data_IF_139607549447
#
_entry.id   IF_139607549447
#
_cell.length_a   1.000
_cell.length_b   1.000
_cell.length_c   1.000
_cell.angle_alpha   90.00
_cell.angle_beta   90.00
_cell.angle_gamma   90.00
#
_symmetry.space_group_name_H-M   'P 1'
#
loop_
_entity.id
_entity.type
_entity.pdbx_description
1 polymer ?
#
# COMPACT_ATOMS: atom_id res chain seq x y z
N UNK A 1 -7.07 -13.60 -8.54
CA UNK A 1 -6.19 -13.59 -10.04
C UNK A 1 -6.77 -12.97 -10.89
N UNK A 2 -8.32 -12.95 -11.11
CA UNK A 2 -8.67 -12.45 -12.12
C UNK A 2 -9.18 -10.42 -11.57
N UNK A 3 -8.43 -10.11 -10.98
CA UNK A 3 -8.87 -8.41 -10.28
C UNK A 3 -7.62 -8.12 -10.80
N UNK A 4 -6.32 -8.63 -10.85
CA UNK A 4 -5.19 -8.00 -10.88
C UNK A 4 -4.97 -7.86 -12.56
N UNK A 5 -5.02 -8.73 -13.26
CA UNK A 5 -5.02 -9.30 -14.71
C UNK A 5 -6.14 -7.86 -15.42
N UNK A 6 -7.05 -7.86 -14.85
CA UNK A 6 -7.65 -6.54 -15.53
C UNK A 6 -7.28 -5.24 -14.91
N UNK A 7 -7.13 -5.23 -14.02
CA UNK A 7 -6.32 -3.94 -13.56
C UNK A 7 -5.27 -3.25 -14.51
N UNK A 8 -4.37 -4.55 -14.45
CA UNK A 8 -2.95 -4.32 -15.21
C UNK A 8 -3.31 -4.11 -16.53
N UNK A 9 -4.34 -4.56 -16.89
CA UNK A 9 -5.25 -4.42 -18.73
C UNK A 9 -5.39 -2.89 -18.54
N UNK A 10 -6.08 -2.29 -18.10
CA UNK A 10 -6.66 -1.27 -18.21
C UNK A 10 -5.30 -0.17 -17.91
N UNK A 11 -4.60 -0.51 -17.29
CA UNK A 11 -3.68 0.41 -16.49
C UNK A 11 -1.92 -0.08 -17.75
N UNK A 12 -2.18 -0.42 -18.38
CA UNK A 12 -0.99 -0.37 -19.82
C UNK A 12 -2.29 0.16 -21.00
N UNK A 13 -3.51 0.26 -21.25
CA UNK A 13 -4.15 1.20 -21.79
C UNK A 13 -4.12 2.62 -21.44
N UNK A 14 -3.86 2.75 -20.04
CA UNK A 14 -3.87 4.54 -19.77
C UNK A 14 -2.97 4.77 -19.90
N UNK A 15 -1.71 3.69 -19.92
CA UNK A 15 -0.65 4.00 -20.28
C UNK A 15 -0.08 4.48 -21.39
N UNK A 16 -0.57 4.16 -22.64
CA UNK A 16 -0.48 4.35 -23.75
C UNK A 16 -1.45 5.41 -24.22
N UNK A 17 -2.14 6.08 -23.42
CA UNK A 17 -3.36 7.11 -23.72
C UNK A 17 -2.23 8.56 -22.96
N UNK A 18 -1.63 8.50 -22.00
CA UNK A 18 -0.67 9.06 -21.30
C UNK A 18 0.20 9.51 -22.28
N UNK A 19 0.72 8.54 -23.45
CA UNK A 19 2.67 8.11 -24.25
C UNK A 19 1.91 8.91 -25.42
N UNK A 20 0.69 8.58 -25.54
CA UNK A 20 0.16 9.17 -27.02
C UNK A 20 -0.81 10.53 -27.27
N UNK A 21 -1.09 11.18 -25.96
CA UNK A 21 -1.59 12.28 -25.98
C UNK A 21 -0.87 13.84 -26.56
N UNK A 22 -1.76 14.53 -27.01
CA UNK A 22 -1.08 16.26 -26.79
C UNK A 22 -0.64 16.77 -25.81
N UNK A 23 0.37 17.60 -25.55
CA UNK A 23 0.65 18.33 -24.74
C UNK A 23 -1.02 18.62 -23.61
N UNK A 24 -1.63 19.23 -24.47
CA UNK A 24 -2.58 19.93 -23.93
C UNK A 24 -3.92 18.90 -22.88
N UNK A 25 -3.71 17.92 -23.38
CA UNK A 25 -4.40 16.38 -22.99
C UNK A 25 -3.88 15.66 -21.66
N UNK A 26 -2.80 15.78 -21.86
CA UNK A 26 -1.36 15.07 -20.56
C UNK A 26 -2.16 15.24 -19.37
N UNK A 27 -2.39 16.56 -18.71
CA UNK A 27 -2.61 16.39 -17.39
C UNK A 27 -4.52 15.55 -17.12
N UNK A 28 -5.14 15.58 -17.94
CA UNK A 28 -6.31 14.91 -17.99
C UNK A 28 -5.94 13.12 -17.76
N UNK A 29 -5.22 12.88 -19.38
CA UNK A 29 -5.05 11.32 -18.98
C UNK A 29 -4.27 10.75 -17.50
N UNK A 30 -3.08 12.00 -17.44
CA UNK A 30 -2.13 11.39 -16.18
C UNK A 30 -3.22 11.52 -15.11
N UNK A 31 -4.86 12.02 -14.86
CA UNK A 31 -5.45 11.98 -13.67
C UNK A 31 -6.19 10.83 -13.85
N UNK A 32 -6.81 10.71 -14.85
CA UNK A 32 -7.61 8.95 -15.48
C UNK A 32 -6.30 8.22 -14.86
N UNK A 33 -5.46 8.16 -15.28
CA UNK A 33 -4.41 6.70 -14.70
C UNK A 33 -4.04 6.85 -13.44
N UNK A 34 -3.80 7.60 -12.26
CA UNK A 34 -3.87 8.18 -11.28
C UNK A 34 -5.57 7.43 -10.71
N UNK A 35 -6.92 7.73 -11.47
CA UNK A 35 -7.39 7.63 -10.76
C UNK A 35 -7.70 6.19 -10.47
N UNK A 36 -6.98 5.46 -11.73
CA UNK A 36 -7.22 3.72 -12.30
C UNK A 36 -6.50 3.00 -10.64
N UNK A 37 -5.47 3.68 -10.56
CA UNK A 37 -4.60 3.05 -9.14
C UNK A 37 -5.30 3.10 -8.07
N UNK A 38 -5.96 4.66 -7.46
CA UNK A 38 -7.05 4.63 -6.61
C UNK A 38 -7.80 3.94 -6.49
N UNK A 39 -8.73 3.48 -7.41
CA UNK A 39 -9.68 2.82 -7.09
C UNK A 39 -9.48 1.32 -7.26
N UNK A 40 -8.19 0.62 -7.19
CA UNK A 40 -7.71 -0.26 -6.22
C UNK A 40 -7.07 -0.26 -4.97
N UNK A 41 -7.73 -0.54 -3.61
CA UNK A 41 -7.21 0.05 -2.88
C UNK A 41 -5.83 -0.63 -2.15
N UNK A 42 -5.76 -1.77 -2.77
CA UNK A 42 -4.32 -2.88 -2.16
C UNK A 42 -3.31 -2.37 -3.28
N UNK A 43 -3.61 -1.46 -4.19
CA UNK A 43 -2.40 -1.05 -5.07
C UNK A 43 -2.49 0.85 -4.57
N UNK A 44 -3.10 1.23 -4.59
CA UNK A 44 -3.17 2.57 -3.89
C UNK A 44 -2.15 2.42 -2.72
N UNK A 45 -2.53 1.76 -1.66
CA UNK A 45 -1.59 1.73 -0.61
C UNK A 45 -0.20 1.22 -0.73
N UNK A 46 0.31 0.55 -1.72
CA UNK A 46 1.45 0.57 -2.06
C UNK A 46 2.18 1.70 -2.33
N UNK A 47 1.30 2.22 -3.76
CA UNK A 47 2.01 3.58 -4.31
C UNK A 47 1.69 4.68 -3.09
N UNK A 48 0.87 4.81 -2.10
CA UNK A 48 1.15 5.55 -1.35
C UNK A 48 2.47 5.41 -0.39
N UNK A 49 2.62 4.15 0.01
CA UNK A 49 3.98 3.98 0.62
C UNK A 49 5.17 4.48 -0.23
N UNK A 50 5.17 3.77 -1.48
CA UNK A 50 6.41 4.42 -1.87
C UNK A 50 6.54 5.83 -1.80
N UNK A 51 5.70 6.82 -1.77
CA UNK A 51 5.78 8.20 -1.45
C UNK A 51 5.75 8.84 -0.01
N UNK A 52 5.98 7.97 0.78
CA UNK A 52 5.99 8.21 2.32
C UNK A 52 7.32 8.70 2.68
N UNK A 53 7.21 9.92 3.58
CA UNK A 53 8.63 10.18 3.57
C UNK A 53 9.42 11.05 2.53
N UNK A 54 8.73 11.36 0.96
CA UNK A 54 9.68 12.08 0.36
C UNK A 54 9.47 13.46 0.24
N UNK A 55 10.25 13.93 0.64
CA UNK A 55 10.33 15.74 0.18
C UNK A 55 10.28 16.38 -1.17
N UNK A 56 9.33 16.00 -2.00
CA UNK A 56 9.23 16.32 -3.45
C UNK A 56 9.44 18.02 -3.98
N UNK A 57 9.22 19.02 -2.84
CA UNK A 57 8.94 19.85 -2.88
C UNK A 57 10.57 20.67 -2.91
N UNK A 58 11.28 20.07 -2.11
CA UNK A 58 12.24 20.33 -1.75
C UNK A 58 13.26 19.96 -3.21
N UNK A 59 13.07 18.49 -3.17
CA UNK A 59 13.90 18.19 -4.51
C UNK A 59 14.09 18.69 -5.65
N UNK A 60 12.17 19.45 -6.29
CA UNK A 60 12.01 19.94 -7.58
C UNK A 60 12.85 21.00 -7.31
N UNK A 61 12.82 21.83 -6.53
CA UNK A 61 13.55 23.23 -6.15
C UNK A 61 14.98 22.80 -6.37
N UNK A 62 16.01 22.05 -5.86
CA UNK A 62 17.33 21.95 -5.86
C UNK A 62 17.27 21.18 -7.39
N UNK A 63 16.28 20.39 -8.12
CA UNK A 63 16.70 20.28 -9.48
C UNK A 63 16.58 21.33 -10.36
N UNK A 64 15.67 22.25 -9.98
CA UNK A 64 15.01 23.92 -11.00
C UNK A 64 16.73 24.56 -10.29
N UNK A 65 17.52 24.90 -9.29
CA UNK A 65 18.06 25.45 -8.76
C UNK A 65 19.31 24.69 -9.76
N UNK A 66 19.76 23.79 -10.61
CA UNK A 66 21.14 23.08 -11.33
C UNK A 66 20.65 23.28 -12.53
N UNK A 67 19.37 23.85 -13.14
CA UNK A 67 19.41 24.18 -14.63
C UNK A 67 20.59 24.61 -14.97
N UNK A 68 21.32 24.40 -15.96
CA UNK A 68 22.23 25.85 -16.47
C UNK A 68 22.36 25.28 -18.21
N UNK A 69 23.04 26.50 -19.03
CA UNK A 69 23.45 25.94 -20.27
C UNK A 69 23.09 24.30 -20.92
N UNK A 70 23.28 23.41 -20.42
CA UNK A 70 24.12 22.01 -20.51
C UNK A 70 22.62 21.42 -20.03
N UNK A 71 21.23 21.87 -19.55
CA UNK A 71 20.55 21.25 -18.90
C UNK A 71 19.97 21.18 -17.77
N UNK A 72 18.52 21.16 -17.34
CA UNK A 72 18.62 20.20 -15.91
C UNK A 72 18.51 19.02 -15.72
N UNK A 73 19.54 18.61 -14.35
CA UNK A 73 19.78 17.24 -14.44
C UNK A 73 19.03 17.16 -13.12
N UNK A 74 17.88 15.72 -13.24
CA UNK A 74 16.89 15.57 -12.42
C UNK A 74 18.26 14.60 -11.53
N UNK A 75 18.08 15.11 -10.10
CA UNK A 75 19.43 14.13 -9.16
C UNK A 75 18.64 12.89 -8.59
N UNK A 76 17.67 12.05 -9.62
CA UNK A 76 17.01 11.16 -8.84
C UNK A 76 17.18 10.33 -7.76
N UNK A 77 16.84 10.01 -7.02
CA UNK A 77 17.18 9.10 -5.43
C UNK A 77 17.42 7.68 -6.36
N UNK A 78 18.72 7.27 -5.80
CA UNK A 78 19.65 5.62 -5.85
C UNK A 78 18.76 4.99 -5.40
N UNK A 79 17.83 5.00 -4.75
CA UNK A 79 17.10 3.94 -4.11
C UNK A 79 15.76 3.49 -5.03
N UNK A 80 15.57 2.18 -5.73
CA UNK A 80 14.27 2.04 -6.91
C UNK A 80 13.20 2.47 -5.94
N UNK A 81 12.92 2.30 -5.25
CA UNK A 81 11.51 2.60 -4.25
C UNK A 81 10.96 4.20 -4.03
N UNK A 82 12.15 4.67 -3.63
CA UNK A 82 12.31 6.17 -3.55
C UNK A 82 12.47 7.31 -4.69
N UNK A 83 13.15 6.51 -6.27
CA UNK A 83 12.98 6.58 -7.31
C UNK A 83 11.70 6.88 -7.95
N UNK A 84 11.27 5.58 -7.75
CA UNK A 84 9.74 4.95 -8.32
C UNK A 84 9.03 6.16 -7.51
N UNK A 85 8.71 6.48 -6.00
CA UNK A 85 8.04 7.52 -5.50
C UNK A 85 7.96 8.98 -6.07
N UNK A 86 9.44 9.17 -6.20
CA UNK A 86 9.79 10.62 -6.52
C UNK A 86 8.94 10.79 -8.15
N UNK A 87 9.05 9.56 -8.88
CA UNK A 87 8.69 9.87 -10.69
C UNK A 87 7.08 10.44 -10.19
N UNK A 88 6.26 9.67 -9.60
CA UNK A 88 4.81 8.92 -9.10
C UNK A 88 4.72 10.75 -8.70
N UNK A 89 5.28 11.47 -7.50
CA UNK A 89 4.49 12.70 -6.88
C UNK A 89 4.90 13.46 -8.20
N UNK A 90 6.14 13.58 -9.21
CA UNK A 90 6.43 14.71 -10.25
C UNK A 90 5.06 14.45 -11.16
N UNK A 91 4.31 13.52 -11.63
CA UNK A 91 3.62 12.85 -12.55
C UNK A 91 2.14 13.65 -11.96
N UNK A 92 1.83 13.49 -10.17
CA UNK A 92 0.86 13.64 -9.89
C UNK A 92 0.83 14.98 -9.66
N UNK A 93 1.73 15.77 -9.76
CA UNK A 93 2.29 17.53 -9.95
C UNK A 93 1.65 18.22 -11.32
N UNK A 94 1.69 17.14 -12.44
CA UNK A 94 1.57 17.27 -13.91
C UNK A 94 -0.12 16.76 -13.67
N UNK A 95 -0.38 16.12 -12.91
CA UNK A 95 -1.72 15.34 -13.37
C UNK A 95 -3.07 16.83 -12.60
N UNK A 96 -2.37 17.23 -11.63
CA UNK A 96 -3.40 17.83 -10.73
C UNK A 96 -3.36 20.06 -11.56
N UNK A 97 -2.20 19.69 -12.28
CA UNK A 97 -2.10 21.19 -13.05
C UNK A 97 -0.79 22.24 -12.00
N UNK A 98 -0.11 21.42 -11.02
CA UNK A 98 0.56 22.79 -10.76
C UNK A 98 1.88 22.47 -11.53
N UNK A 99 2.51 21.32 -12.24
CA UNK A 99 3.37 21.55 -13.14
C UNK A 99 3.40 21.22 -14.48
N UNK A 100 4.14 21.92 -15.41
CA UNK A 100 3.35 22.04 -17.05
C UNK A 100 4.61 21.21 -17.38
N UNK A 101 4.01 19.65 -18.11
CA UNK A 101 4.44 18.88 -19.24
C UNK A 101 5.59 19.19 -19.89
N UNK A 102 5.61 20.39 -20.65
CA UNK A 102 5.94 20.64 -21.63
C UNK A 102 7.51 21.83 -20.97
N UNK A 103 6.89 22.69 -19.98
CA UNK A 103 8.04 23.00 -18.96
C UNK A 103 9.01 22.22 -18.71
N UNK A 104 9.00 21.08 -17.59
CA UNK A 104 9.69 19.52 -17.81
C UNK A 104 10.28 19.70 -18.75
N UNK A 105 9.83 19.13 -20.08
CA UNK A 105 10.19 18.73 -21.24
C UNK A 105 11.39 19.66 -21.54
N UNK A 106 11.17 20.67 -21.69
CA UNK A 106 11.97 21.78 -22.08
C UNK A 106 13.21 21.37 -21.56
N UNK A 107 14.00 20.77 -20.04
CA UNK A 107 14.87 20.60 -19.68
C UNK A 107 15.63 19.15 -20.68
N UNK A 108 15.01 18.74 -21.18
CA UNK A 108 15.47 17.28 -21.97
C UNK A 108 15.71 17.45 -23.16
N UNK A 109 15.11 18.70 -24.08
CA UNK A 109 15.22 18.94 -25.24
C UNK A 109 15.44 19.86 -25.57
N UNK A 110 16.89 20.18 -26.67
CA UNK A 110 17.56 21.25 -27.24
C UNK A 110 15.91 22.41 -27.32
N UNK A 111 16.65 24.03 -27.18
CA UNK A 111 15.90 25.07 -27.63
C UNK A 111 15.23 24.77 -29.40
N UNK A 112 14.04 25.03 -29.35
CA UNK A 112 13.44 25.45 -30.44
C UNK A 112 12.24 24.50 -30.71
N UNK A 113 11.66 23.28 -30.11
CA UNK A 113 10.90 22.50 -29.75
C UNK A 113 9.51 22.98 -29.39
N UNK A 114 8.36 22.59 -30.18
CA UNK A 114 6.94 22.86 -29.90
C UNK A 114 6.24 22.55 -28.91
N UNK A 115 5.24 22.50 -28.07
CA UNK A 115 4.86 22.03 -26.83
C UNK A 115 4.57 20.56 -26.98
N UNK A 116 4.18 19.83 -27.86
CA UNK A 116 4.20 19.06 -27.97
C UNK A 116 5.04 17.64 -28.00
N UNK A 117 6.29 17.93 -28.45
CA UNK A 117 7.68 17.71 -28.52
C UNK A 117 8.16 17.23 -27.15
N UNK A 118 8.15 18.72 -26.86
CA UNK A 118 8.56 18.96 -25.04
C UNK A 118 8.49 18.14 -24.60
N UNK A 119 6.40 18.03 -24.48
CA UNK A 119 6.11 17.21 -23.23
C UNK A 119 6.19 15.96 -23.54
N UNK A 120 6.19 14.96 -24.85
CA UNK A 120 6.51 14.23 -25.80
C UNK A 120 7.71 13.55 -24.98
N UNK A 121 8.52 14.27 -25.04
CA UNK A 121 10.14 13.83 -24.92
C UNK A 121 9.98 13.47 -23.15
N UNK A 122 9.76 14.45 -22.58
CA UNK A 122 8.90 14.00 -21.20
C UNK A 122 8.26 12.66 -20.52
N UNK A 123 7.32 12.59 -21.49
CA UNK A 123 6.44 11.03 -21.08
C UNK A 123 7.37 10.39 -21.51
N UNK A 124 8.04 10.70 -23.04
CA UNK A 124 8.87 9.21 -23.20
C UNK A 124 9.75 8.99 -22.71
N UNK A 125 10.90 9.61 -22.04
CA UNK A 125 11.75 10.03 -21.53
C UNK A 125 11.75 9.75 -19.49
N UNK A 126 10.66 9.77 -19.16
CA UNK A 126 10.57 9.53 -17.59
C UNK A 126 9.45 9.09 -17.00
N UNK A 127 7.53 9.24 -17.74
CA UNK A 127 6.59 8.56 -17.69
C UNK A 127 6.72 6.98 -17.97
N UNK A 128 7.07 7.09 -19.59
CA UNK A 128 6.86 5.43 -19.82
C UNK A 128 7.85 4.08 -19.25
N UNK A 129 8.94 4.95 -19.02
CA UNK A 129 9.94 4.20 -18.22
C UNK A 129 9.26 3.46 -16.34
N UNK A 130 8.86 5.08 -16.09
CA UNK A 130 8.44 4.77 -15.05
C UNK A 130 7.11 3.71 -14.21
N UNK A 131 6.11 4.20 -15.30
CA UNK A 131 4.95 3.10 -15.38
C UNK A 131 5.35 1.92 -15.65
N UNK A 132 6.89 1.30 -16.81
CA UNK A 132 6.96 -0.20 -16.63
C UNK A 132 7.50 -0.43 -15.49
N UNK A 133 8.29 -0.01 -14.70
CA UNK A 133 9.03 0.19 -13.72
C UNK A 133 7.80 -0.31 -12.48
N UNK A 134 7.08 0.61 -12.46
CA UNK A 134 5.69 0.43 -11.27
C UNK A 134 4.90 -0.96 -11.49
N UNK A 135 4.67 -1.03 -12.80
CA UNK A 135 3.92 -2.59 -12.98
C UNK A 135 4.65 -3.42 -12.59
N UNK A 136 6.08 -3.63 -12.89
CA UNK A 136 6.72 -4.91 -12.72
C UNK A 136 7.00 -4.67 -10.92
N UNK A 137 7.02 -3.98 -10.37
CA UNK A 137 7.09 -3.60 -8.92
C UNK A 137 5.87 -4.01 -8.33
N UNK A 138 4.23 -3.52 -8.75
CA UNK A 138 3.55 -4.27 -8.21
C UNK A 138 2.86 -5.55 -8.60
N UNK A 139 3.08 -5.89 -10.03
CA UNK A 139 3.25 -7.19 -10.19
C UNK A 139 4.17 -8.36 -9.20
N UNK A 140 5.16 -7.75 -8.56
CA UNK A 140 6.28 -8.11 -7.78
C UNK A 140 5.50 -8.47 -6.13
N UNK A 141 4.91 -6.94 -6.09
CA UNK A 141 4.63 -7.26 -4.41
C UNK A 141 3.42 -7.92 -4.32
N UNK A 142 2.40 -7.67 -5.30
CA UNK A 142 1.01 -8.67 -5.60
C UNK A 142 1.11 -10.38 -5.35
N UNK A 143 2.34 -10.75 -6.48
CA UNK A 143 2.75 -11.77 -6.52
C UNK A 143 3.63 -12.56 -4.88
N UNK A 144 4.50 -11.80 -4.27
CA UNK A 144 4.59 -12.13 -3.21
C UNK A 144 3.88 -12.01 -1.71
N UNK A 145 2.62 -11.07 -1.99
CA UNK A 145 1.81 -11.25 -0.79
C UNK A 145 1.08 -12.75 -1.16
N UNK A 146 0.80 -13.02 0.22
CA UNK A 146 0.08 -14.66 -0.07
C UNK A 146 -1.35 -14.08 -0.52
N UNK A 147 -1.44 -14.92 -1.43
CA UNK A 147 -2.69 -15.18 -2.24
C UNK A 147 -4.04 -15.20 -0.73
N UNK A 148 -4.93 -14.15 -1.23
CA UNK A 148 -6.04 -14.35 0.17
C UNK A 148 -6.73 -15.57 0.44
N UNK A 149 -6.85 -16.30 -0.82
CA UNK A 149 -7.36 -17.61 -1.14
C UNK A 149 -6.23 -18.99 -0.09
N UNK A 150 -5.23 -18.47 0.17
CA UNK A 150 -3.99 -19.18 0.76
C UNK A 150 -4.01 -20.39 1.85
N UNK A 151 -4.74 -21.33 1.92
CA UNK A 151 -5.00 -22.26 2.91
C UNK A 151 -3.92 -22.97 3.58
N UNK A 152 -3.32 -22.24 4.64
CA UNK A 152 -2.34 -22.42 5.17
C UNK A 152 -2.51 -23.61 6.40
N UNK A 153 -1.77 -24.64 6.44
CA UNK A 153 -1.73 -25.96 7.31
C UNK A 153 -0.71 -25.26 8.72
N UNK A 154 -1.49 -25.20 10.33
CA UNK A 154 -1.29 -24.59 11.49
C UNK A 154 -1.28 -25.93 11.83
N UNK A 155 0.26 -25.74 12.44
CA UNK A 155 0.79 -26.80 13.65
C UNK A 155 0.82 -26.52 14.42
N UNK A 156 0.09 -26.98 15.37
CA UNK A 156 -0.73 -26.98 16.51
C UNK A 156 -0.02 -27.57 18.03
N UNK A 157 1.54 -27.64 17.61
CA UNK A 157 2.52 -28.38 18.42
C UNK A 157 3.33 -27.35 18.30
N UNK A 158 3.32 -26.11 17.52
CA UNK A 158 3.90 -25.10 17.84
C UNK A 158 3.70 -24.09 19.34
N UNK A 159 5.21 -23.21 19.46
CA UNK A 159 5.16 -22.70 20.75
C UNK A 159 4.02 -21.58 19.96
N UNK A 160 4.15 -20.91 19.17
CA UNK A 160 3.37 -19.63 18.87
C UNK A 160 1.97 -19.81 18.53
N UNK A 161 1.67 -21.06 18.43
CA UNK A 161 0.47 -21.06 18.16
C UNK A 161 -0.26 -21.49 19.16
N UNK A 162 -0.04 -21.95 20.14
CA UNK A 162 0.19 -21.87 21.92
C UNK A 162 -0.39 -20.77 22.58
N UNK A 163 0.87 -20.09 22.33
CA UNK A 163 0.37 -18.63 22.75
C UNK A 163 -0.53 -17.79 22.04
N UNK A 164 -0.85 -17.92 20.85
CA UNK A 164 -1.69 -17.18 20.38
C UNK A 164 -3.13 -17.95 20.94
N UNK A 165 -3.23 -19.07 21.14
CA UNK A 165 -4.45 -19.96 21.43
C UNK A 165 -4.69 -19.48 23.10
N UNK A 166 -3.48 -19.44 24.05
CA UNK A 166 -3.46 -18.89 25.08
C UNK A 166 -4.01 -17.32 25.63
N UNK A 167 -3.56 -16.26 24.68
CA UNK A 167 -3.93 -15.25 24.53
C UNK A 167 -5.28 -15.22 24.29
N UNK A 168 -6.06 -15.95 23.16
CA UNK A 168 -7.04 -15.51 22.83
C UNK A 168 -8.34 -16.38 24.10
N UNK A 169 -7.73 -16.94 24.69
CA UNK A 169 -8.31 -17.47 26.03
C UNK A 169 -8.52 -16.76 26.94
N UNK A 170 -7.30 -15.64 27.28
CA UNK A 170 -7.04 -14.96 28.19
C UNK A 170 -8.31 -13.56 28.16
N UNK A 171 -7.90 -13.06 26.79
CA UNK A 171 -8.84 -12.00 26.04
C UNK A 171 -9.83 -12.52 26.29
N UNK A 172 -10.54 -13.46 25.89
CA UNK A 172 -12.41 -13.89 26.14
C UNK A 172 -12.62 -13.83 27.96
N UNK A 173 -11.60 -14.37 28.55
CA UNK A 173 -11.74 -14.59 30.17
C UNK A 173 -11.66 -13.13 30.27
N UNK A 174 -10.89 -12.39 30.33
CA UNK A 174 -10.89 -10.64 30.47
C UNK A 174 -11.99 -10.24 30.22
N UNK A 175 -12.54 -10.42 29.10
CA UNK A 175 -13.89 -9.68 28.48
C UNK A 175 -15.09 -10.03 29.28
N UNK A 176 -15.14 -11.48 29.37
CA UNK A 176 -16.25 -11.86 29.75
C UNK A 176 -16.19 -10.92 31.91
N UNK A 177 -14.76 -11.69 32.52
CA UNK A 177 -15.47 -10.74 33.77
C UNK A 177 -15.16 -9.56 33.80
N UNK A 178 -15.00 -8.61 32.72
CA UNK A 178 -14.77 -7.30 32.95
C UNK A 178 -15.89 -6.60 33.28
N UNK A 179 -16.32 -5.93 34.68
CA UNK A 179 -17.37 -4.85 35.29
C UNK A 179 -17.30 -3.86 34.83
N UNK A 180 -16.03 -2.91 34.26
CA UNK A 180 -15.79 -1.84 33.23
C UNK A 180 -15.95 -1.99 32.25
N UNK A 181 -16.53 -2.44 31.47
CA UNK A 181 -16.04 -2.42 30.11
C UNK A 181 -16.48 -0.91 29.27
N UNK A 182 -15.57 -0.21 28.67
CA UNK A 182 -15.98 0.98 28.30
C UNK A 182 -17.08 1.01 27.10
N UNK A 183 -18.14 0.21 27.23
CA UNK A 183 -18.97 0.01 25.72
C UNK A 183 -20.29 -0.50 26.34
N UNK A 184 -21.23 -0.48 25.57
CA UNK A 184 -22.46 -1.21 25.65
C UNK A 184 -22.72 -2.32 25.61
N UNK A 185 -23.40 -3.01 27.00
CA UNK A 185 -23.72 -4.55 26.82
C UNK A 185 -23.21 -5.60 25.57
N UNK A 186 -24.52 -4.93 24.40
CA UNK A 186 -23.86 -5.71 23.65
C UNK A 186 -22.64 -6.01 22.23
N UNK A 187 -22.10 -4.75 22.53
CA UNK A 187 -20.77 -4.34 22.24
C UNK A 187 -19.76 -5.83 22.95
N UNK A 188 -20.01 -5.70 23.71
CA UNK A 188 -19.03 -6.39 24.69
C UNK A 188 -19.53 -7.74 24.31
N UNK A 189 -20.89 -8.67 24.62
CA UNK A 189 -21.05 -10.04 23.83
C UNK A 189 -20.83 -10.00 22.49
N UNK A 190 -20.55 -8.73 21.44
CA UNK A 190 -20.38 -8.94 20.48
C UNK A 190 -18.99 -9.60 19.97
N UNK A 191 -17.90 -8.83 20.67
CA UNK A 191 -16.76 -9.17 20.91
C UNK A 191 -16.08 -10.44 21.39
N UNK A 192 -17.08 -11.13 22.12
CA UNK A 192 -16.81 -12.02 22.83
C UNK A 192 -16.79 -13.26 21.40
N UNK A 193 -18.10 -13.01 20.72
CA UNK A 193 -17.96 -13.89 20.10
C UNK A 193 -17.34 -13.96 19.10
N UNK A 194 -16.40 -12.51 18.48
CA UNK A 194 -15.76 -12.61 17.39
C UNK A 194 -14.23 -13.24 18.00
N UNK A 195 -13.85 -13.11 19.27
CA UNK A 195 -12.58 -14.07 20.15
C UNK A 195 -13.11 -15.15 20.14
N UNK A 196 -14.10 -15.48 19.77
CA UNK A 196 -14.45 -17.28 20.22
C UNK A 196 -14.53 -17.55 18.46
N UNK A 197 -14.88 -16.92 18.00
CA UNK A 197 -14.95 -17.70 16.37
C UNK A 197 -13.40 -17.49 15.93
N UNK A 198 -13.06 -16.26 16.19
CA UNK A 198 -11.38 -16.20 15.85
C UNK A 198 -10.58 -17.89 16.59
N UNK A 199 -10.53 -18.33 17.91
CA UNK A 199 -10.54 -19.41 18.43
C UNK A 199 -10.82 -20.34 17.71
N UNK A 200 -11.98 -20.44 17.29
CA UNK A 200 -12.88 -21.80 16.46
C UNK A 200 -11.92 -21.83 15.02
N UNK A 201 -11.52 -20.60 14.30
CA UNK A 201 -10.99 -20.77 13.28
C UNK A 201 -9.42 -21.55 13.22
N UNK A 202 -8.57 -21.13 14.29
CA UNK A 202 -7.48 -21.27 14.89
C UNK A 202 -7.28 -23.15 14.84
N UNK A 203 -8.27 -23.22 15.70
CA UNK A 203 -8.47 -24.83 15.92
C UNK A 203 -8.74 -25.47 14.62
N UNK A 204 -8.55 -25.03 13.46
CA UNK A 204 -8.84 -26.28 12.28
C UNK A 204 -7.19 -26.54 12.12
N UNK A 205 -6.94 -27.82 11.35
CA UNK A 205 -6.16 -27.70 11.01
C UNK A 205 -5.62 -27.35 9.15
N UNK A 206 -6.35 -26.38 9.03
CA UNK A 206 -6.60 -25.82 7.64
C UNK A 206 -7.22 -24.25 7.59
N UNK A 207 -6.55 -23.14 7.72
CA UNK A 207 -7.26 -21.98 8.07
C UNK A 207 -6.67 -21.00 6.57
N UNK A 208 -7.92 -20.49 5.68
CA UNK A 208 -7.54 -19.52 4.37
C UNK A 208 -6.68 -18.04 5.37
N UNK A 209 -6.06 -17.50 5.15
CA UNK A 209 -5.06 -16.58 5.11
C UNK A 209 -6.28 -15.49 5.61
N UNK A 210 -7.10 -14.73 4.65
CA UNK A 210 -7.91 -13.68 4.28
C UNK A 210 -9.07 -14.06 5.34
N UNK A 211 -9.63 -15.49 5.92
CA UNK A 211 -10.54 -15.72 7.22
C UNK A 211 -9.81 -15.23 8.21
N UNK A 212 -8.42 -15.67 8.40
CA UNK A 212 -7.90 -15.07 9.51
C UNK A 212 -7.69 -13.47 9.60
N UNK A 213 -7.10 -12.77 8.62
CA UNK A 213 -6.61 -11.35 8.77
C UNK A 213 -7.80 -10.53 8.51
N UNK A 214 -9.30 -11.26 8.26
CA UNK A 214 -10.82 -10.46 8.67
C UNK A 214 -11.28 -10.38 9.83
N UNK A 215 -10.86 -11.68 10.79
CA UNK A 215 -10.94 -11.60 11.94
C UNK A 215 -10.50 -11.03 13.41
N UNK A 216 -8.96 -10.56 12.65
CA UNK A 216 -7.68 -10.12 13.52
C UNK A 216 -7.76 -8.44 13.17
N UNK A 217 -8.40 -8.21 11.98
CA UNK A 217 -8.02 -6.50 11.72
C UNK A 217 -8.94 -5.68 12.70
N UNK A 218 -10.09 -6.61 12.95
CA UNK A 218 -10.91 -5.36 13.28
C UNK A 218 -10.72 -5.63 14.57
N UNK A 219 -10.09 -6.42 15.40
CA UNK A 219 -9.91 -6.57 16.85
C UNK A 219 -8.50 -5.51 17.13
N UNK A 220 -7.35 -6.01 16.30
CA UNK A 220 -6.55 -4.44 16.51
C UNK A 220 -6.97 -3.12 16.13
N UNK A 221 -7.82 -3.00 15.06
CA UNK A 221 -8.27 -1.52 14.95
C UNK A 221 -8.54 -1.11 16.27
N UNK A 222 -10.18 -1.88 16.79
CA UNK A 222 -10.60 -1.14 17.36
C UNK A 222 -10.37 -1.45 19.43
N UNK A 223 -9.00 -2.04 19.19
CA UNK A 223 -8.44 -1.96 20.59
C UNK A 223 -7.32 -1.62 21.23
N UNK A 224 -6.70 -1.01 19.69
CA UNK A 224 -5.62 -0.53 19.89
C UNK A 224 -6.09 0.93 20.55
N UNK A 225 -7.08 1.52 19.85
CA UNK A 225 -7.14 2.87 19.94
C UNK A 225 -7.86 3.59 21.54
N UNK A 226 -8.92 2.42 22.04
CA UNK A 226 -9.81 2.92 22.86
C UNK A 226 -9.17 2.22 24.59
N UNK A 227 -8.37 1.32 24.24
CA UNK A 227 -8.13 0.64 25.58
C UNK A 227 -6.57 0.29 26.23
N UNK A 228 -5.73 0.91 25.65
CA UNK A 228 -4.64 0.87 25.76
C UNK A 228 -3.66 1.00 27.31
N UNK A 229 -4.73 1.64 28.48
CA UNK A 229 -4.33 1.42 29.73
C UNK A 229 -5.13 0.74 30.52
N UNK A 230 -6.20 -0.35 29.85
CA UNK A 230 -6.67 -1.28 30.87
C UNK A 230 -6.24 -2.45 30.47
N UNK A 231 -6.25 -3.42 31.86
CA UNK A 231 -6.28 -4.99 31.59
C UNK A 231 -6.35 -5.61 30.32
N UNK A 232 -7.77 -5.03 29.72
CA UNK A 232 -8.00 -5.16 28.25
C UNK A 232 -7.51 -4.93 27.28
N UNK A 233 -6.61 -3.76 27.29
CA UNK A 233 -5.50 -3.24 26.19
C UNK A 233 -4.50 -4.14 26.21
N UNK A 234 -3.98 -4.51 27.34
CA UNK A 234 -2.85 -5.26 28.06
C UNK A 234 -3.02 -6.79 26.98
N UNK A 235 -4.44 -7.45 27.35
CA UNK A 235 -4.32 -8.85 26.89
C UNK A 235 -4.38 -8.48 25.29
N UNK A 236 -4.93 -8.10 24.80
CA UNK A 236 -4.99 -7.33 23.22
C UNK A 236 -3.68 -7.39 22.67
N UNK A 237 -3.17 -6.66 23.31
CA UNK A 237 -1.11 -6.07 22.84
C UNK A 237 -0.83 -7.43 23.09
N UNK A 238 -0.73 -8.12 23.91
CA UNK A 238 -0.34 -9.83 24.13
C UNK A 238 -0.77 -10.64 22.74
N UNK A 239 -2.12 -10.68 22.87
CA UNK A 239 -2.80 -11.26 21.12
C UNK A 239 -2.16 -10.80 20.28
N UNK A 240 -2.11 -9.54 20.25
CA UNK A 240 -1.15 -9.24 18.68
C UNK A 240 0.15 -9.42 18.31
N UNK A 241 1.01 -9.03 19.36
CA UNK A 241 2.18 -9.59 19.34
C UNK A 241 2.15 -11.17 19.19
N UNK A 242 1.83 -12.20 19.44
CA UNK A 242 1.86 -13.70 19.41
C UNK A 242 1.20 -13.97 18.09
N UNK A 243 0.08 -13.36 17.23
CA UNK A 243 -0.28 -13.31 15.89
C UNK A 243 0.14 -13.00 15.02
N UNK A 244 0.98 -11.86 15.43
CA UNK A 244 2.10 -11.39 14.25
C UNK A 244 3.80 -12.23 14.32
N UNK A 245 4.07 -12.90 15.35
CA UNK A 245 4.65 -13.42 15.15
C UNK A 245 4.04 -15.00 14.67
N UNK A 246 2.97 -15.66 14.86
CA UNK A 246 2.02 -16.77 14.18
C UNK A 246 2.36 -16.61 12.63
N UNK A 247 2.07 -15.30 12.58
CA UNK A 247 1.57 -14.60 10.55
C UNK A 247 2.87 -14.86 10.45
N UNK A 248 3.73 -14.10 10.89
CA UNK A 248 5.62 -14.08 9.89
C UNK A 248 5.84 -15.63 9.77
N UNK A 249 5.81 -16.76 10.78
CA UNK A 249 6.01 -17.92 10.69
C UNK A 249 5.67 -18.53 9.19
N UNK A 250 4.29 -18.42 9.49
CA UNK A 250 3.20 -19.39 8.38
C UNK A 250 3.24 -18.69 7.06
N UNK A 251 3.19 -17.50 6.92
CA UNK A 251 3.87 -16.68 5.65
C UNK A 251 5.39 -17.07 5.44
N UNK A 252 6.22 -17.61 6.09
CA UNK A 252 7.25 -17.28 5.49
C UNK A 252 8.27 -16.04 5.20
N UNK A 253 7.57 -14.94 5.94
CA UNK A 253 8.12 -13.20 5.75
C UNK A 253 8.73 -13.19 7.28
N UNK A 254 10.39 -14.16 6.78
CA UNK A 254 11.48 -13.33 7.23
C UNK A 254 12.89 -14.15 7.10
#
# INVERSE_FOLDING_TARGET
MSDFSNFRAIYDELTDEVSSARYQFIPDHLQRWFEHIEDAPSIAEIVHKLQEGLNFEEWYEAAKATYDVDGASFNWPKEREKNLGMKLLLFRACADGELDAADIGYWFVAQHADLNMLARAFVTDVFVPMARELRRYLEQVVQTAPASDRVVQLNHNQPEYKEVGAALEALERTLAEANDYPGEPEEREQRIAEVSATRRLLAAARVRTEALVALVRPLAIQFGTKLKDTVIGTAVTALMAALGALIGRVLGAF
#
